data_IF_200405850318
#
_entry.id   IF_200405850318
#
_cell.length_a   1.000
_cell.length_b   1.000
_cell.length_c   1.000
_cell.angle_alpha   90.00
_cell.angle_beta   90.00
_cell.angle_gamma   90.00
#
_symmetry.space_group_name_H-M   'P 1'
#
loop_
_entity.id
_entity.type
_entity.pdbx_description
1 polymer ?
#
# COMPACT_ATOMS: atom_id res chain seq x y z
N UNK A 1 1.13 -2.71 9.25
CA UNK A 1 0.72 -3.43 8.80
C UNK A 1 0.98 -2.67 7.06
N UNK A 2 0.46 -3.79 5.76
CA UNK A 2 0.83 -2.89 4.65
C UNK A 2 -0.50 -3.42 4.02
N UNK A 3 -1.08 -2.85 3.17
CA UNK A 3 -2.26 -3.37 2.54
C UNK A 3 -2.10 -2.98 1.31
N UNK A 4 -2.36 -4.10 0.40
CA UNK A 4 -1.91 -3.98 -1.15
C UNK A 4 -2.82 -4.15 -1.76
N UNK A 5 -3.24 -3.58 -3.12
CA UNK A 5 -3.74 -3.54 -3.73
C UNK A 5 -3.70 -3.82 -5.33
N UNK A 6 -4.53 -4.06 -6.37
CA UNK A 6 -4.36 -3.54 -7.97
C UNK A 6 -3.84 -2.11 -8.44
N UNK A 7 -4.25 -0.99 -7.37
CA UNK A 7 -3.86 0.14 -7.76
C UNK A 7 -4.37 0.82 -6.49
N UNK A 8 -3.18 2.03 -6.64
CA UNK A 8 -4.07 2.89 -5.27
C UNK A 8 -4.19 4.03 -5.75
N UNK A 9 -4.94 5.06 -5.92
CA UNK A 9 -5.30 6.26 -6.56
C UNK A 9 -4.43 7.80 -5.01
N UNK A 10 -3.36 7.65 -5.68
CA UNK A 10 -3.15 8.94 -4.04
C UNK A 10 -2.98 10.74 -5.18
N UNK A 11 -3.42 11.59 -4.36
CA UNK A 11 -3.98 12.60 -4.71
C UNK A 11 -3.34 13.28 -5.87
N UNK A 12 -4.22 14.17 -6.74
CA UNK A 12 -3.89 14.70 -7.88
C UNK A 12 -4.00 14.52 -8.95
N UNK A 13 -4.57 12.77 -9.13
CA UNK A 13 -4.39 12.04 -10.12
C UNK A 13 -3.61 11.07 -10.15
N UNK A 14 -2.57 11.17 -9.62
CA UNK A 14 -1.50 9.52 -9.21
C UNK A 14 -1.91 8.81 -8.86
N UNK A 15 -2.05 7.88 -10.08
CA UNK A 15 -2.52 6.13 -9.87
C UNK A 15 -0.89 5.28 -10.00
N UNK A 16 -0.78 4.59 -8.56
CA UNK A 16 0.40 3.62 -8.81
C UNK A 16 -0.47 2.39 -8.53
N UNK A 17 -0.20 1.85 -9.98
CA UNK A 17 -0.32 0.45 -10.45
C UNK A 17 0.74 -0.63 -9.47
N UNK A 18 -0.27 -2.05 -8.78
CA UNK A 18 0.11 -2.66 -7.97
C UNK A 18 0.29 -2.17 -6.65
N UNK A 19 -0.31 -1.11 -6.11
CA UNK A 19 0.14 -0.22 -5.16
C UNK A 19 0.23 -0.98 -3.80
N UNK A 20 1.45 -0.10 -2.76
CA UNK A 20 1.32 -0.57 -1.51
C UNK A 20 1.11 0.44 -0.29
N UNK A 21 -0.05 -0.09 0.40
CA UNK A 21 0.43 1.26 1.98
C UNK A 21 0.50 0.94 2.96
N UNK A 22 1.74 1.38 3.35
CA UNK A 22 2.15 1.32 4.89
C UNK A 22 1.34 2.35 6.29
N UNK A 23 0.47 1.80 7.36
CA UNK A 23 -0.08 2.20 8.02
C UNK A 23 0.42 1.53 9.28
N UNK A 24 0.89 2.75 9.98
CA UNK A 24 1.51 2.53 11.45
C UNK A 24 0.18 3.34 12.15
N UNK A 25 -0.46 2.48 13.43
CA UNK A 25 -1.33 2.75 13.98
C UNK A 25 -2.77 3.56 13.52
N UNK A 26 -2.94 5.40 13.70
CA UNK A 26 -3.92 5.46 12.42
C UNK A 26 -3.66 6.18 11.27
N UNK A 27 -2.30 6.27 11.09
CA UNK A 27 -1.53 7.41 10.13
C UNK A 27 -1.14 6.30 8.81
N UNK A 28 -1.07 6.72 7.94
CA UNK A 28 -0.35 6.72 6.92
C UNK A 28 1.33 6.80 6.78
N UNK A 29 2.25 5.76 6.82
CA UNK A 29 3.30 5.89 6.89
C UNK A 29 4.48 6.03 5.28
N UNK A 30 3.79 5.24 4.31
CA UNK A 30 4.16 5.59 3.29
C UNK A 30 3.30 4.97 2.59
N UNK A 31 3.47 5.13 1.04
CA UNK A 31 2.65 4.83 -0.35
C UNK A 31 3.27 4.57 -1.64
N UNK A 32 3.43 3.91 -1.95
CA UNK A 32 4.50 3.25 -3.05
C UNK A 32 3.68 1.98 -4.05
N UNK A 33 4.71 1.77 -4.87
CA UNK A 33 4.29 0.28 -5.73
C UNK A 33 4.43 -0.72 -4.35
N UNK A 34 4.32 -2.04 -4.40
CA UNK A 34 4.35 -2.98 -3.98
C UNK A 34 6.43 -3.50 -3.66
N UNK A 35 6.86 -2.91 -4.83
CA UNK A 35 8.36 -3.25 -4.71
C UNK A 35 9.27 -2.09 -3.90
N UNK A 36 8.83 -1.20 -3.47
CA UNK A 36 9.15 -0.24 -3.24
C UNK A 36 8.92 0.00 -1.39
N UNK A 37 7.87 -1.10 -0.96
CA UNK A 37 7.51 -1.00 0.48
C UNK A 37 7.37 -2.38 0.51
N UNK A 38 8.65 -2.69 1.03
CA UNK A 38 8.81 -4.44 1.30
C UNK A 38 8.56 -4.68 2.71
N UNK A 39 7.16 -5.64 3.36
CA UNK A 39 7.01 -5.93 4.68
C UNK A 39 8.44 -6.21 5.92
N UNK A 40 7.85 -5.62 6.88
CA UNK A 40 8.86 -6.00 8.20
C UNK A 40 8.77 -7.61 8.35
N UNK A 41 9.32 -8.15 9.41
CA UNK A 41 9.54 -9.75 9.77
C UNK A 41 7.86 -9.63 11.22
N UNK A 42 7.55 -10.34 10.55
CA UNK A 42 5.99 -10.08 11.16
C UNK A 42 4.74 -9.45 11.19
N UNK A 43 5.35 -8.02 10.19
CA UNK A 43 4.15 -7.28 10.16
C UNK A 43 3.13 -7.71 9.07
N UNK A 44 1.80 -7.24 9.52
CA UNK A 44 0.79 -7.95 8.37
C UNK A 44 0.77 -7.76 7.49
N UNK A 45 0.36 -8.34 6.36
CA UNK A 45 0.03 -7.45 5.02
C UNK A 45 -1.38 -8.75 4.52
N UNK A 46 -2.11 -7.36 4.15
CA UNK A 46 -3.44 -7.48 3.64
C UNK A 46 -3.38 -6.81 2.12
N UNK A 47 -3.82 -8.43 1.21
CA UNK A 47 -3.97 -8.01 -0.16
C UNK A 47 -5.59 -8.26 -0.45
N UNK A 48 -5.87 -6.82 -0.80
CA UNK A 48 -7.70 -6.28 -1.55
C UNK A 48 -7.79 -6.54 -2.93
N UNK A 49 -6.96 -7.49 -2.95
CA UNK A 49 -6.99 -7.62 -4.76
C UNK A 49 -7.65 -6.49 -5.61
N UNK A 50 -8.60 -6.41 -6.46
CA UNK A 50 -8.38 -6.41 -7.25
C UNK A 50 -9.10 -4.30 -6.94
N UNK A 51 -9.12 -3.83 -6.11
CA UNK A 51 -9.68 -2.97 -5.58
C UNK A 51 -8.49 -1.54 -6.04
N UNK A 52 -9.07 -0.71 -6.24
CA UNK A 52 -8.29 0.74 -5.94
C UNK A 52 -8.71 1.47 -4.93
#
# INVERSE_FOLDING_TARGET
MILQSRAIWASKGNLIVGGAIRVRGERIAGIGSRRDISPEPGEPVVDLGDSI
#
